data_IF_662420139048
#
_entry.id   IF_662420139048
#
_cell.length_a   1.000
_cell.length_b   1.000
_cell.length_c   1.000
_cell.angle_alpha   90.00
_cell.angle_beta   90.00
_cell.angle_gamma   90.00
#
_symmetry.space_group_name_H-M   'P 1'
#
loop_
_entity.id
_entity.type
_entity.pdbx_description
1 polymer ?
#
# COMPACT_ATOMS: atom_id res chain seq x y z
N UNK A 1 20.34 6.98 16.92
CA UNK A 1 18.78 6.11 15.90
C UNK A 1 18.58 7.79 15.39
N UNK A 2 18.12 7.05 14.10
CA UNK A 2 17.75 8.07 13.10
C UNK A 2 16.67 8.90 13.54
N UNK A 3 15.72 9.94 13.63
CA UNK A 3 14.76 10.23 13.68
C UNK A 3 14.35 10.51 12.29
N UNK A 4 12.74 9.77 12.39
CA UNK A 4 12.01 9.93 11.28
C UNK A 4 10.30 9.68 11.53
N UNK A 5 9.38 10.71 11.14
CA UNK A 5 7.87 10.98 11.72
C UNK A 5 7.62 9.56 11.24
N UNK A 6 7.55 9.32 9.52
CA UNK A 6 6.63 8.14 9.01
C UNK A 6 8.28 7.00 8.26
N UNK A 7 7.16 5.65 8.53
CA UNK A 7 8.12 4.46 7.64
C UNK A 7 6.69 4.49 6.39
N UNK A 8 7.70 4.26 5.36
CA UNK A 8 6.76 3.80 4.02
C UNK A 8 7.06 2.36 3.97
N UNK A 9 6.17 1.36 4.00
CA UNK A 9 6.31 0.38 3.91
C UNK A 9 6.04 -0.31 2.51
N UNK A 10 6.51 -0.94 1.72
CA UNK A 10 6.27 -1.53 -0.17
C UNK A 10 6.87 -2.99 0.17
N UNK A 11 5.74 -3.23 -0.55
CA UNK A 11 6.19 -4.75 -0.60
C UNK A 11 6.57 -5.20 -2.14
N UNK A 12 5.95 -4.24 -3.51
CA UNK A 12 6.61 -4.65 -4.55
C UNK A 12 6.59 -3.35 -4.97
N UNK A 13 7.34 -3.93 -6.13
CA UNK A 13 7.80 -2.60 -7.18
C UNK A 13 7.02 -1.85 -7.67
N UNK A 14 6.27 -1.38 -6.79
CA UNK A 14 5.38 -0.31 -7.15
C UNK A 14 5.58 1.04 -7.94
N UNK A 15 4.75 1.23 -8.91
CA UNK A 15 5.12 2.87 -9.94
C UNK A 15 4.44 3.72 -8.66
N UNK A 16 4.81 4.66 -9.11
CA UNK A 16 4.38 5.62 -7.56
C UNK A 16 3.80 6.74 -9.27
N UNK A 17 2.48 6.88 -9.15
CA UNK A 17 1.65 7.79 -10.11
C UNK A 17 1.92 9.39 -10.15
N UNK A 18 2.87 9.51 -8.85
CA UNK A 18 2.31 10.96 -8.26
C UNK A 18 3.35 11.08 -7.10
N UNK A 19 3.92 11.88 -7.04
CA UNK A 19 4.97 12.10 -5.88
C UNK A 19 3.93 11.69 -4.69
N UNK A 20 4.34 11.58 -2.94
CA UNK A 20 3.91 11.40 -1.96
C UNK A 20 4.19 12.77 -1.11
N UNK A 21 2.87 13.16 -0.78
CA UNK A 21 3.32 14.68 -0.63
C UNK A 21 2.75 14.34 1.11
N UNK A 22 3.64 14.52 1.82
CA UNK A 22 3.25 14.15 3.07
C UNK A 22 2.33 15.07 3.87
N UNK A 23 2.10 16.55 3.49
CA UNK A 23 1.34 16.95 4.22
C UNK A 23 -0.33 16.94 4.20
N UNK A 24 -0.58 16.02 3.21
CA UNK A 24 -1.85 15.04 3.53
C UNK A 24 -2.08 14.14 4.11
N UNK A 25 -0.62 13.86 4.97
CA UNK A 25 -1.40 12.98 6.34
C UNK A 25 -1.08 13.70 7.79
N UNK A 26 -1.49 14.23 8.18
CA UNK A 26 -1.76 14.66 9.60
C UNK A 26 -0.61 14.43 10.38
N UNK A 27 -0.20 15.65 10.87
CA UNK A 27 1.05 15.82 12.11
C UNK A 27 0.51 16.06 13.12
N UNK A 28 -0.62 15.22 13.72
CA UNK A 28 -1.31 15.68 15.08
C UNK A 28 -0.40 14.63 16.05
N UNK A 29 -0.97 14.65 17.27
CA UNK A 29 -0.67 13.58 18.62
C UNK A 29 -0.57 12.60 18.51
N UNK A 30 -1.82 12.28 17.54
CA UNK A 30 -1.95 10.64 17.11
C UNK A 30 -1.12 10.05 15.77
N UNK A 31 -0.62 11.00 15.32
CA UNK A 31 0.12 10.47 13.71
C UNK A 31 1.12 9.50 14.19
N UNK A 32 1.61 9.43 15.35
CA UNK A 32 2.18 8.90 15.83
C UNK A 32 1.81 6.85 15.70
N UNK A 33 1.00 6.69 15.89
CA UNK A 33 -0.08 5.60 16.02
C UNK A 33 -1.15 5.23 15.47
N UNK A 34 -0.69 5.83 14.00
CA UNK A 34 -2.18 5.52 12.32
C UNK A 34 -0.93 4.91 11.33
N UNK A 35 -1.89 4.09 10.48
CA UNK A 35 -1.43 3.23 9.45
C UNK A 35 -2.79 3.63 8.39
N UNK A 36 -1.76 3.88 7.31
CA UNK A 36 -2.87 4.98 6.20
C UNK A 36 -2.42 3.69 5.24
N UNK A 37 -3.46 3.08 4.59
CA UNK A 37 -3.57 2.52 3.61
C UNK A 37 -4.42 3.25 2.54
N UNK A 38 -4.74 2.58 1.41
CA UNK A 38 -5.34 2.58 0.14
C UNK A 38 -6.93 2.35 0.77
N UNK A 39 -7.52 2.87 0.17
CA UNK A 39 -9.01 2.65 0.69
C UNK A 39 -9.93 1.66 -0.39
N UNK A 40 -9.15 1.30 -0.99
CA UNK A 40 -8.95 -0.01 -2.09
C UNK A 40 -8.60 -1.35 -2.29
N UNK A 41 -8.85 -2.06 -2.75
CA UNK A 41 -8.28 -3.52 -3.14
C UNK A 41 -7.42 -4.04 -2.15
N UNK A 42 -8.19 -4.31 -0.58
CA UNK A 42 -7.45 -4.22 0.27
C UNK A 42 -8.51 -5.95 1.32
N UNK A 43 -9.06 -6.20 -0.20
CA UNK A 43 -9.77 -7.90 0.08
C UNK A 43 -9.88 -8.28 1.32
N UNK A 44 -11.00 -7.58 2.28
CA UNK A 44 -11.05 -7.47 3.73
C UNK A 44 -10.33 -7.35 4.53
N UNK A 45 -9.26 -6.71 4.42
CA UNK A 45 -8.40 -5.91 5.58
C UNK A 45 -7.57 -4.89 4.92
N UNK A 46 -6.76 -4.72 5.25
CA UNK A 46 -5.80 -3.46 4.83
C UNK A 46 -4.94 -3.54 3.70
N UNK A 47 -4.94 -2.64 2.85
CA UNK A 47 -3.79 -3.43 1.29
C UNK A 47 -2.68 -3.01 1.69
N UNK A 48 -1.94 -4.05 1.73
CA UNK A 48 -0.64 -4.43 2.46
C UNK A 48 0.38 -3.78 0.87
N UNK A 49 0.62 -3.26 -0.13
CA UNK A 49 1.16 -2.86 -1.28
C UNK A 49 1.94 -1.70 -0.57
N UNK A 50 1.16 -0.77 -0.53
CA UNK A 50 1.92 0.83 0.60
C UNK A 50 0.93 1.15 1.47
N UNK A 51 2.00 0.79 2.62
CA UNK A 51 1.48 1.14 3.38
C UNK A 51 1.95 2.67 4.95
N UNK A 52 1.73 3.37 4.24
CA UNK A 52 2.54 4.81 5.29
C UNK A 52 2.20 5.16 6.93
N UNK A 53 3.03 4.50 7.65
CA UNK A 53 3.05 4.56 8.95
C UNK A 53 3.64 4.98 9.81
N UNK A 54 2.88 6.12 11.29
CA UNK A 54 3.61 6.59 12.02
C UNK A 54 4.38 6.20 12.56
N UNK A 55 5.85 6.37 13.46
CA UNK A 55 6.44 5.95 13.99
C UNK A 55 6.21 4.76 14.65
N UNK A 56 5.33 4.94 15.91
CA UNK A 56 4.44 3.70 16.88
C UNK A 56 4.20 2.91 16.43
N UNK A 57 3.18 3.10 15.44
CA UNK A 57 2.46 2.07 14.38
C UNK A 57 3.74 1.30 13.75
N UNK A 58 4.91 1.80 12.92
CA UNK A 58 5.78 1.25 12.66
C UNK A 58 6.59 0.04 13.77
N UNK A 59 7.16 0.48 14.32
CA UNK A 59 7.47 -0.58 14.91
C UNK A 59 6.54 -1.37 15.69
N UNK A 60 5.35 -1.28 16.30
CA UNK A 60 4.25 -2.61 16.03
C UNK A 60 3.81 -3.02 15.27
N UNK A 61 3.71 -2.85 13.51
CA UNK A 61 3.61 -3.47 12.62
C UNK A 61 4.29 -4.08 12.08
N UNK A 62 5.78 -3.09 12.07
CA UNK A 62 7.06 -4.37 11.74
C UNK A 62 7.60 -5.70 12.32
N UNK A 63 6.64 -6.12 13.00
CA UNK A 63 6.66 -7.44 14.00
C UNK A 63 5.40 -8.32 13.28
N UNK A 64 4.94 -7.78 12.14
CA UNK A 64 4.25 -8.65 11.23
C UNK A 64 4.67 -10.25 11.14
N UNK A 65 5.70 -10.09 11.14
CA UNK A 65 6.83 -11.93 10.57
C UNK A 65 6.42 -12.46 11.94
N UNK A 66 7.25 -12.03 12.96
CA UNK A 66 7.06 -12.50 14.16
C UNK A 66 6.01 -13.10 14.92
N UNK A 67 5.30 -11.91 14.44
CA UNK A 67 3.56 -12.22 14.62
C UNK A 67 2.97 -13.02 14.22
N UNK A 68 2.87 -13.57 12.65
CA UNK A 68 2.60 -14.87 12.21
C UNK A 68 2.58 -16.42 12.89
N UNK A 69 3.73 -16.14 13.43
CA UNK A 69 4.28 -17.59 14.02
C UNK A 69 3.84 -17.65 15.38
N UNK A 70 3.16 -16.69 15.75
CA UNK A 70 2.25 -16.53 17.61
C UNK A 70 1.23 -17.45 16.99
N UNK A 71 1.10 -17.91 18.00
CA UNK A 71 -0.29 -19.26 17.89
C UNK A 71 -1.08 -18.18 18.47
N UNK A 72 -2.00 -17.00 17.97
CA UNK A 72 -2.62 -16.48 18.39
C UNK A 72 -4.08 -16.59 17.28
N UNK A 73 -5.21 -17.15 17.79
CA UNK A 73 -6.45 -17.26 17.12
C UNK A 73 -6.81 -16.01 16.17
N UNK A 74 -6.75 -15.05 17.12
CA UNK A 74 -7.16 -13.49 16.23
C UNK A 74 -6.54 -13.17 15.09
N UNK A 75 -5.37 -13.83 15.33
CA UNK A 75 -4.75 -13.50 14.02
C UNK A 75 -5.18 -14.66 12.76
N UNK A 76 -5.75 -15.60 13.40
CA UNK A 76 -5.73 -16.54 11.86
C UNK A 76 -6.47 -15.90 10.74
N UNK A 77 -6.19 -15.26 9.54
CA UNK A 77 -6.34 -14.73 8.47
C UNK A 77 -5.96 -15.56 7.18
N UNK A 78 -6.68 -15.52 6.12
CA UNK A 78 -7.23 -15.77 4.43
C UNK A 78 -5.90 -15.52 3.75
N UNK A 79 -5.06 -14.52 4.32
CA UNK A 79 -4.34 -13.50 3.08
C UNK A 79 -3.58 -12.21 4.39
N UNK A 80 -2.43 -12.12 3.62
CA UNK A 80 -1.92 -10.86 4.60
C UNK A 80 -2.87 -9.80 4.66
N UNK A 81 -3.34 -9.24 3.64
CA UNK A 81 -4.54 -8.06 4.36
C UNK A 81 -5.05 -7.87 5.38
N UNK A 82 -6.22 -9.00 5.72
CA UNK A 82 -6.63 -9.19 6.94
C UNK A 82 -5.83 -10.13 8.33
N UNK A 83 -4.44 -10.51 7.94
CA UNK A 83 -3.60 -10.56 9.01
C UNK A 83 -3.29 -9.22 9.20
N UNK A 84 -2.32 -8.40 8.43
CA UNK A 84 -2.42 -7.22 8.97
C UNK A 84 -2.91 -6.06 9.85
N UNK A 85 -4.73 -6.11 9.14
CA UNK A 85 -5.53 -5.38 9.94
C UNK A 85 -6.03 -6.23 10.75
N UNK A 86 -6.38 -7.19 11.19
CA UNK A 86 -6.34 -8.33 12.67
C UNK A 86 -4.96 -7.92 13.51
N UNK A 87 -3.51 -7.70 13.10
CA UNK A 87 -2.53 -7.66 13.77
C UNK A 87 -2.40 -5.73 14.21
N UNK A 88 -3.12 -4.80 13.35
CA UNK A 88 -2.97 -3.14 13.60
C UNK A 88 -4.14 -3.32 14.85
N UNK A 89 -5.31 -3.88 14.88
CA UNK A 89 -6.63 -4.31 15.88
C UNK A 89 -5.97 -4.94 17.29
N UNK A 90 -4.97 -6.03 17.27
CA UNK A 90 -4.51 -6.18 18.27
C UNK A 90 -3.69 -5.47 19.18
N UNK A 91 -2.81 -4.65 17.76
CA UNK A 91 -2.12 -3.45 18.58
C UNK A 91 -2.35 -2.06 18.96
N UNK A 92 -3.28 -2.11 18.73
CA UNK A 92 -4.46 -0.62 18.90
C UNK A 92 -4.37 0.53 17.95
N UNK A 93 -4.18 0.05 17.05
CA UNK A 93 -3.44 1.21 16.04
C UNK A 93 -4.18 1.60 15.17
N UNK A 94 -4.32 2.50 15.07
CA UNK A 94 -5.29 3.54 13.82
C UNK A 94 -5.39 3.56 12.29
N UNK A 95 -5.95 2.75 12.23
CA UNK A 95 -5.87 2.70 10.67
C UNK A 95 -7.11 3.63 9.37
N UNK A 96 -6.61 4.37 8.76
CA UNK A 96 -6.65 4.93 7.88
C UNK A 96 -6.75 5.00 6.89
N UNK A 97 -8.06 4.56 5.86
CA UNK A 97 -8.21 4.30 4.29
C UNK A 97 -8.31 5.94 3.63
N UNK A 98 -7.27 5.99 2.93
CA UNK A 98 -6.92 7.30 2.06
C UNK A 98 -7.36 6.85 0.70
N UNK A 99 -7.72 8.08 -0.08
CA UNK A 99 -8.39 7.94 -1.48
C UNK A 99 -6.70 6.88 -2.39
N UNK A 100 -7.14 6.66 -3.04
CA UNK A 100 -6.24 6.48 -4.04
C UNK A 100 -4.98 7.89 -4.75
N UNK A 101 -5.56 9.05 -4.95
CA UNK A 101 -4.57 10.25 -4.97
C UNK A 101 -3.89 10.60 -3.88
N UNK A 102 -4.35 10.12 -2.46
CA UNK A 102 -3.66 10.35 -1.41
C UNK A 102 -2.04 9.46 -1.81
N UNK A 103 -2.21 8.32 -1.60
CA UNK A 103 -1.43 6.99 -2.39
C UNK A 103 -1.57 6.56 -3.34
N UNK A 104 -0.57 7.33 -4.22
CA UNK A 104 -1.22 6.72 -5.92
C UNK A 104 -0.14 5.80 -6.32
N UNK A 105 -0.31 4.37 -5.88
CA UNK A 105 0.80 3.44 -6.05
C UNK A 105 -0.56 2.63 -7.07
N UNK A 106 0.49 1.95 -8.18
CA UNK A 106 -0.08 0.43 -8.95
C UNK A 106 0.88 -0.10 -9.36
N UNK A 107 0.40 -1.36 -9.70
CA UNK A 107 1.12 -2.40 -10.26
C UNK A 107 1.44 -2.01 -11.59
N UNK A 108 3.09 -1.99 -12.09
CA UNK A 108 3.07 -1.71 -13.37
C UNK A 108 4.12 -3.30 -14.16
N UNK A 109 3.82 -3.27 -15.32
CA UNK A 109 4.51 -4.28 -16.02
C UNK A 109 5.19 -3.77 -17.64
N UNK A 110 6.35 -4.32 -18.04
CA UNK A 110 6.73 -3.76 -19.20
C UNK A 110 5.54 -4.72 -20.11
N UNK A 111 5.09 -4.05 -21.44
CA UNK A 111 4.10 -5.00 -22.09
C UNK A 111 4.83 -4.70 -23.77
N UNK A 112 4.61 -6.10 -24.55
CA UNK A 112 5.33 -5.81 -26.04
C UNK A 112 4.02 -5.36 -26.63
N UNK A 113 3.74 -5.00 -27.65
CA UNK A 113 2.43 -4.58 -28.75
C UNK A 113 2.90 -5.07 -29.65
N UNK A 114 2.94 -6.60 -30.31
CA UNK A 114 3.71 -7.08 -31.37
C UNK A 114 4.67 -7.25 -31.56
N UNK A 115 5.05 -8.23 -32.14
CA UNK A 115 6.74 -8.78 -32.11
C UNK A 115 7.96 -8.05 -32.85
N UNK A 116 7.59 -6.78 -33.31
CA UNK A 116 8.76 -6.00 -33.32
C UNK A 116 8.90 -4.76 -32.76
N UNK A 117 8.20 -4.59 -31.28
CA UNK A 117 8.07 -3.02 -30.65
C UNK A 117 9.11 -3.07 -29.98
N UNK A 118 9.65 -2.59 -29.30
CA UNK A 118 10.26 -2.56 -27.91
C UNK A 118 9.25 -3.07 -26.54
N UNK A 119 9.58 -3.59 -25.49
CA UNK A 119 8.72 -3.69 -24.07
C UNK A 119 8.49 -2.31 -23.92
N UNK A 120 7.04 -1.75 -23.82
CA UNK A 120 6.92 -0.35 -22.74
C UNK A 120 6.12 -0.76 -21.78
N UNK A 121 6.87 0.15 -20.33
CA UNK A 121 5.84 0.06 -19.37
C UNK A 121 4.50 0.68 -19.37
N UNK A 122 3.50 -0.24 -18.68
CA UNK A 122 2.40 0.28 -18.48
C UNK A 122 1.48 0.04 -17.40
N UNK A 123 0.55 0.47 -17.04
CA UNK A 123 -0.14 0.56 -15.37
C UNK A 123 -1.15 -0.62 -15.79
N UNK A 124 -1.72 -1.73 -14.51
CA UNK A 124 -2.40 -2.16 -14.48
C UNK A 124 -3.14 -1.73 -14.34
N UNK A 125 -4.53 -1.68 -14.82
CA UNK A 125 -5.99 -0.89 -14.76
C UNK A 125 -6.48 -1.26 -13.22
N UNK A 126 -6.84 -2.57 -12.97
CA UNK A 126 -7.23 -3.42 -11.84
C UNK A 126 -6.84 -2.57 -10.62
N UNK A 127 -5.34 -2.13 -10.64
CA UNK A 127 -4.19 -2.18 -9.58
C UNK A 127 -4.50 0.02 -9.48
N UNK A 128 -5.01 0.34 -10.15
CA UNK A 128 -5.24 1.94 -10.15
C UNK A 128 -6.31 2.29 -9.28
N UNK A 129 -7.11 1.52 -8.82
CA UNK A 129 -8.84 1.02 -8.37
C UNK A 129 -9.41 2.25 -9.21
N UNK A 130 -9.21 1.39 -10.65
CA UNK A 130 -10.16 2.19 -11.23
C UNK A 130 -10.04 3.89 -11.92
N UNK A 131 -9.37 4.52 -11.11
CA UNK A 131 -8.67 5.67 -11.23
C UNK A 131 -8.49 6.27 -12.05
N UNK A 132 -8.85 7.58 -12.62
CA UNK A 132 -7.77 8.12 -13.49
C UNK A 132 -6.54 8.60 -12.87
N UNK A 133 -5.53 8.44 -14.18
CA UNK A 133 -4.23 8.53 -13.76
C UNK A 133 -3.51 10.04 -13.72
N UNK A 134 -2.82 10.54 -13.07
CA UNK A 134 -1.95 11.40 -13.14
C UNK A 134 -1.56 11.82 -14.43
N UNK A 135 -1.54 12.95 -14.63
CA UNK A 135 -0.99 13.54 -16.12
C UNK A 135 0.73 13.15 -16.28
N UNK A 136 1.32 12.17 -17.32
CA UNK A 136 2.44 11.96 -17.26
C UNK A 136 2.87 10.45 -16.93
N UNK A 137 1.83 9.64 -16.14
CA UNK A 137 1.48 8.43 -15.66
C UNK A 137 1.89 7.38 -17.13
N UNK A 138 2.29 6.42 -17.10
CA UNK A 138 2.47 5.72 -18.43
C UNK A 138 0.57 4.68 -18.83
N UNK A 139 0.40 4.37 -20.06
CA UNK A 139 -0.67 3.83 -20.31
C UNK A 139 -0.99 2.66 -19.51
N UNK A 140 -2.82 2.52 -19.84
CA UNK A 140 -2.84 1.20 -19.36
C UNK A 140 -2.52 0.05 -19.81
N UNK A 141 -2.14 -0.81 -19.50
CA UNK A 141 -2.08 -1.88 -20.29
C UNK A 141 -3.04 -3.03 -21.08
N UNK A 142 -2.54 -3.03 -22.27
CA UNK A 142 -3.46 -3.66 -23.17
C UNK A 142 -4.11 -5.01 -22.31
N UNK A 143 -5.77 -5.28 -22.31
CA UNK A 143 -6.33 -6.05 -22.30
C UNK A 143 -6.18 -7.61 -23.35
N UNK A 144 -4.83 -8.15 -22.36
CA UNK A 144 -4.84 -9.42 -23.00
C UNK A 144 -6.07 -10.32 -22.81
N UNK A 145 -6.91 -10.97 -23.92
CA UNK A 145 -8.06 -11.93 -23.65
C UNK A 145 -7.38 -13.16 -23.72
#
# INVERSE_FOLDING_TARGET
>A
GVGYDFLLWEREDQYWLSPLWLYNFRRGTDSANVVYAKNCLGWGGINDKSLLMGRDAAKKLMTAYSSFWKRDVRLRSRNAEQFLDALAGLQGLSVHRVPFAVLPSADATFAQSGSSTAPSLCIKEFYSCKSTLPKGSPDFCPVTK
#
